data_IF_959026790842
#
_entry.id   IF_959026790842
#
_cell.length_a   1.000
_cell.length_b   1.000
_cell.length_c   1.000
_cell.angle_alpha   90.00
_cell.angle_beta   90.00
_cell.angle_gamma   90.00
#
_symmetry.space_group_name_H-M   'P 1'
#
loop_
_entity.id
_entity.type
_entity.pdbx_description
1 polymer ?
#
# COMPACT_ATOMS: atom_id res chain seq x y z
N UNK A 1 10.80 1.75 0.80
CA UNK A 1 9.59 0.58 0.45
C UNK A 1 8.36 1.18 1.63
N UNK A 2 7.11 1.83 0.92
CA UNK A 2 5.54 1.78 1.23
C UNK A 2 4.69 0.95 1.34
N UNK A 3 4.01 0.45 2.55
CA UNK A 3 3.33 -0.33 2.19
C UNK A 3 2.01 -0.08 3.18
N UNK A 4 0.93 0.29 2.25
CA UNK A 4 -0.49 0.85 2.61
C UNK A 4 -1.12 -0.14 3.39
N UNK A 5 -1.62 0.37 4.86
CA UNK A 5 -2.53 -0.01 5.70
C UNK A 5 -3.60 0.69 5.97
N UNK A 6 -3.68 1.50 4.85
CA UNK A 6 -5.23 2.10 4.72
C UNK A 6 -5.19 3.69 6.16
N UNK A 7 -6.57 3.75 6.89
CA UNK A 7 -6.22 5.22 7.40
C UNK A 7 -8.19 4.86 8.16
N UNK A 8 -8.18 5.19 9.28
CA UNK A 8 -9.25 4.94 10.00
C UNK A 8 -10.50 5.61 9.60
N UNK A 9 -11.01 4.28 9.36
CA UNK A 9 -12.57 4.63 8.49
C UNK A 9 -14.13 5.19 9.49
N UNK A 10 -13.27 4.96 11.05
CA UNK A 10 -14.48 5.18 11.38
C UNK A 10 -14.36 6.69 12.18
N UNK A 11 -15.48 7.65 12.35
CA UNK A 11 -15.74 8.99 12.84
C UNK A 11 -14.79 8.90 14.40
N UNK A 12 -14.06 9.52 14.54
CA UNK A 12 -12.92 9.36 16.18
C UNK A 12 -12.55 8.45 16.21
N UNK A 13 -11.87 7.73 15.38
CA UNK A 13 -11.48 6.90 15.88
C UNK A 13 -9.44 7.66 15.55
N UNK A 14 -8.75 7.65 17.14
CA UNK A 14 -7.31 8.15 16.37
C UNK A 14 -6.42 7.37 15.71
N UNK A 15 -5.70 8.06 15.11
CA UNK A 15 -4.71 6.83 13.78
C UNK A 15 -3.82 6.43 14.84
N UNK A 16 -3.09 6.82 15.72
CA UNK A 16 -2.80 6.15 16.71
C UNK A 16 -3.19 4.69 17.35
N UNK A 17 -4.84 4.45 17.26
CA UNK A 17 -5.40 3.02 17.73
C UNK A 17 -5.16 2.47 16.78
N UNK A 18 -5.79 3.08 15.33
CA UNK A 18 -5.83 2.25 14.47
C UNK A 18 -4.39 1.56 13.32
N UNK A 19 -3.11 2.18 14.08
CA UNK A 19 -1.59 1.58 13.81
C UNK A 19 -1.49 0.54 14.91
N UNK A 20 -1.80 0.65 15.96
CA UNK A 20 -1.57 -0.33 17.20
C UNK A 20 -2.54 -1.56 17.18
N UNK A 21 -3.74 -1.29 16.57
CA UNK A 21 -4.57 -2.67 16.59
C UNK A 21 -4.11 -3.93 15.73
N UNK A 22 -4.76 -4.52 15.68
CA UNK A 22 -4.68 -5.92 15.24
C UNK A 22 -5.64 -5.63 13.47
N UNK A 23 -4.88 -6.05 12.67
CA UNK A 23 -5.83 -6.41 11.45
C UNK A 23 -7.13 -7.19 11.31
N UNK A 24 -8.02 -6.81 10.82
CA UNK A 24 -9.06 -7.98 10.35
C UNK A 24 -9.05 -9.31 9.64
N UNK A 25 -9.97 -10.14 10.03
CA UNK A 25 -9.03 -11.47 9.29
C UNK A 25 -9.34 -11.10 7.79
N UNK A 26 -10.32 -10.04 7.33
CA UNK A 26 -10.24 -9.59 5.57
C UNK A 26 -9.20 -9.39 5.96
N UNK A 27 -8.68 -8.12 6.10
CA UNK A 27 -7.58 -7.20 6.47
C UNK A 27 -6.15 -8.06 5.85
N UNK A 28 -6.52 -9.66 6.86
CA UNK A 28 -4.79 -10.48 7.21
C UNK A 28 -5.48 -11.40 5.72
N UNK A 29 -6.15 -11.30 5.33
CA UNK A 29 -5.75 -11.93 3.72
C UNK A 29 -5.12 -10.85 2.40
N UNK A 30 -5.02 -9.76 2.68
CA UNK A 30 -4.54 -8.56 1.65
C UNK A 30 -3.33 -8.60 2.67
N UNK A 31 -3.21 -8.63 3.72
CA UNK A 31 -1.70 -8.78 4.08
C UNK A 31 -1.03 -9.95 3.42
N UNK A 32 -1.12 -10.46 3.70
CA UNK A 32 -0.88 -11.80 3.41
C UNK A 32 -0.30 -11.46 1.47
N UNK A 33 -1.04 -11.40 0.80
CA UNK A 33 -0.91 -11.08 -0.60
C UNK A 33 0.22 -9.60 -0.80
N UNK A 34 0.14 -8.76 0.11
CA UNK A 34 1.11 -7.76 0.40
C UNK A 34 2.69 -7.68 0.99
N UNK A 35 2.85 -9.15 1.70
CA UNK A 35 3.64 -9.43 2.42
C UNK A 35 4.65 -10.23 0.83
N UNK A 36 3.75 -10.97 0.17
CA UNK A 36 4.29 -11.84 -1.36
C UNK A 36 4.98 -10.43 -2.20
N UNK A 37 4.22 -9.79 -2.48
CA UNK A 37 4.33 -8.77 -3.42
C UNK A 37 5.67 -8.07 -2.63
N UNK A 38 5.77 -8.05 -2.04
CA UNK A 38 7.18 -7.20 -0.81
C UNK A 38 8.34 -7.48 -1.15
N UNK A 39 8.02 -9.04 -0.93
CA UNK A 39 9.31 -9.65 -0.91
C UNK A 39 9.85 -9.78 -2.44
N UNK A 40 9.21 -9.88 -3.62
CA UNK A 40 9.56 -9.45 -4.87
C UNK A 40 9.81 -8.89 -5.07
N UNK A 41 9.10 -7.22 -4.63
CA UNK A 41 9.85 -6.00 -4.70
C UNK A 41 11.27 -6.08 -4.22
N UNK A 42 11.92 -6.26 -2.67
CA UNK A 42 12.82 -6.65 -2.17
C UNK A 42 14.19 -7.34 -3.28
N UNK A 43 13.85 -8.64 -3.35
CA UNK A 43 14.68 -10.01 -4.49
C UNK A 43 14.77 -8.72 -5.71
N UNK A 44 13.72 -7.96 -6.43
CA UNK A 44 13.99 -7.37 -7.81
C UNK A 44 15.00 -5.87 -6.78
N UNK A 45 15.25 -5.64 -6.02
CA UNK A 45 15.78 -4.24 -5.91
C UNK A 45 17.14 -4.60 -5.74
N UNK A 46 17.47 -5.80 -5.41
CA UNK A 46 18.41 -6.32 -4.74
C UNK A 46 19.44 -6.83 -6.13
N UNK A 47 18.12 -7.46 -6.75
CA UNK A 47 18.82 -8.22 -8.29
C UNK A 47 19.04 -7.23 -9.19
N UNK A 48 18.49 -6.15 -9.80
CA UNK A 48 17.83 -5.36 -10.76
C UNK A 48 18.48 -4.09 -10.63
N UNK A 49 18.36 -3.19 -9.48
CA UNK A 49 18.35 -1.82 -8.83
C UNK A 49 16.83 -1.45 -8.77
N UNK A 50 17.50 0.00 -8.26
CA UNK A 50 16.30 0.98 -8.00
C UNK A 50 14.70 1.38 -9.13
N UNK A 51 15.63 1.01 -10.34
CA UNK A 51 14.65 1.77 -11.27
C UNK A 51 13.84 0.52 -11.91
N UNK A 52 14.24 -0.42 -11.89
CA UNK A 52 13.85 -1.67 -12.35
C UNK A 52 12.54 -2.03 -11.60
N UNK A 53 12.79 -1.63 -10.42
CA UNK A 53 12.27 -2.14 -9.44
C UNK A 53 11.18 -1.08 -8.85
N UNK A 54 11.10 -0.19 -9.25
CA UNK A 54 9.61 1.39 -8.65
C UNK A 54 9.15 0.88 -10.24
N UNK A 55 9.35 1.16 -11.58
CA UNK A 55 8.70 0.79 -12.72
C UNK A 55 8.06 -0.23 -12.41
N UNK A 56 8.37 -1.44 -12.16
CA UNK A 56 7.36 -2.85 -12.16
C UNK A 56 6.34 -2.86 -10.85
N UNK A 57 6.72 -2.07 -9.39
CA UNK A 57 5.95 -2.34 -8.48
C UNK A 57 5.14 -0.87 -8.28
N UNK A 58 5.62 0.08 -8.70
CA UNK A 58 4.94 1.24 -8.68
C UNK A 58 3.95 1.48 -9.70
N UNK A 59 2.98 0.87 -10.18
CA UNK A 59 2.10 1.48 -11.57
C UNK A 59 1.51 3.45 -10.97
N UNK A 60 1.87 3.65 -11.85
CA UNK A 60 1.39 4.52 -12.28
C UNK A 60 -0.52 4.66 -11.75
N UNK A 61 -0.82 5.74 -10.23
CA UNK A 61 -2.17 5.56 -10.01
C UNK A 61 -2.07 6.94 -11.09
N UNK A 62 -2.95 6.96 -12.04
CA UNK A 62 -3.84 8.13 -12.97
C UNK A 62 -4.74 8.35 -11.91
N UNK A 63 -4.42 9.19 -10.90
CA UNK A 63 -5.17 10.04 -10.79
C UNK A 63 -6.76 10.31 -11.48
N UNK A 64 -8.14 10.22 -11.01
CA UNK A 64 -9.59 10.35 -11.58
C UNK A 64 -9.41 11.93 -11.93
N UNK A 65 -9.60 11.87 -13.44
CA UNK A 65 -9.51 13.89 -14.17
C UNK A 65 -10.53 14.38 -13.01
N UNK A 66 -10.05 15.67 -12.42
CA UNK A 66 -10.48 16.35 -11.75
C UNK A 66 -12.14 16.82 -12.11
N UNK A 67 -13.13 16.85 -11.94
CA UNK A 67 -14.60 17.00 -12.32
C UNK A 67 -14.03 18.46 -12.54
N UNK A 68 -14.14 19.11 -13.83
CA UNK A 68 -14.12 21.12 -14.13
C UNK A 68 -15.45 21.50 -13.38
N UNK A 69 -15.65 22.10 -12.51
CA UNK A 69 -16.87 22.77 -12.27
C UNK A 69 -16.89 23.78 -12.38
N UNK A 70 -17.99 23.84 -13.66
CA UNK A 70 -18.36 25.02 -14.66
C UNK A 70 -19.08 26.17 -13.57
#
# INVERSE_FOLDING_TARGET
>A
MKLGIGRPVHEGQEVADHVLDKFSAEEMKEVASLQDLSTKAIEAYLSQGIDVTMNRFNKVIRPAPKKVDE
#
